data_IF_922089156837
#
_entry.id   IF_922089156837
#
_cell.length_a   1.000
_cell.length_b   1.000
_cell.length_c   1.000
_cell.angle_alpha   90.00
_cell.angle_beta   90.00
_cell.angle_gamma   90.00
#
_symmetry.space_group_name_H-M   'P 1'
#
loop_
_entity.id
_entity.type
_entity.pdbx_description
1 polymer ?
#
# COMPACT_ATOMS: atom_id res chain seq x y z
N UNK A 1 -8.27 -1.41 -25.04
CA UNK A 1 -9.53 -1.76 -24.39
C UNK A 1 -10.52 -1.36 -25.70
N UNK A 2 -10.10 -0.39 -26.52
CA UNK A 2 -11.83 0.17 -27.32
C UNK A 2 -11.85 -0.98 -28.59
N UNK A 3 -11.25 -2.09 -28.56
CA UNK A 3 -11.39 -3.50 -29.98
C UNK A 3 -12.33 -4.35 -28.97
N UNK A 4 -12.13 -4.63 -27.67
CA UNK A 4 -13.04 -5.26 -26.74
C UNK A 4 -14.31 -5.16 -26.73
N UNK A 5 -14.49 -3.70 -26.18
CA UNK A 5 -16.54 -3.07 -26.12
C UNK A 5 -16.94 -3.26 -27.26
N UNK A 6 -16.04 -3.01 -28.98
CA UNK A 6 -16.61 -3.64 -30.06
C UNK A 6 -17.36 -4.86 -30.12
N UNK A 7 -16.61 -5.80 -29.49
CA UNK A 7 -17.20 -7.24 -29.84
C UNK A 7 -18.33 -7.75 -29.07
N UNK A 8 -18.74 -6.86 -27.66
CA UNK A 8 -19.42 -6.92 -27.07
C UNK A 8 -20.85 -6.71 -27.14
N UNK A 9 -21.02 -5.62 -27.71
CA UNK A 9 -21.79 -4.45 -28.99
C UNK A 9 -22.38 -5.42 -30.17
N UNK A 10 -21.70 -6.01 -30.68
CA UNK A 10 -21.83 -6.89 -32.33
C UNK A 10 -22.34 -8.15 -31.38
N UNK A 11 -22.54 -8.80 -30.56
CA UNK A 11 -22.95 -9.94 -30.15
C UNK A 11 -24.84 -9.77 -29.52
N UNK A 12 -24.72 -8.37 -28.88
CA UNK A 12 -26.01 -7.95 -29.39
C UNK A 12 -27.30 -7.50 -29.87
N UNK A 13 -26.70 -7.90 -31.48
CA UNK A 13 -27.07 -7.19 -32.45
C UNK A 13 -27.66 -8.05 -33.50
N UNK A 14 -27.77 -9.34 -33.09
CA UNK A 14 -27.44 -11.02 -34.00
C UNK A 14 -28.77 -11.88 -33.99
N UNK A 15 -29.42 -11.96 -32.79
CA UNK A 15 -29.88 -12.74 -32.89
C UNK A 15 -31.72 -12.59 -32.76
N UNK A 16 -32.60 -12.91 -34.05
CA UNK A 16 -33.75 -13.35 -34.08
C UNK A 16 -34.40 -14.51 -35.00
N UNK A 17 -34.84 -15.28 -33.92
CA UNK A 17 -36.30 -15.86 -33.85
C UNK A 17 -36.82 -16.49 -33.31
N UNK A 18 -38.14 -16.52 -32.55
CA UNK A 18 -39.12 -17.53 -31.86
C UNK A 18 -38.49 -18.76 -30.89
N UNK A 19 -39.15 -18.22 -29.86
CA UNK A 19 -39.49 -19.17 -28.43
C UNK A 19 -38.30 -20.48 -28.15
N UNK A 20 -37.31 -20.88 -29.08
CA UNK A 20 -36.43 -21.38 -28.37
C UNK A 20 -35.25 -20.64 -27.83
N UNK A 21 -35.25 -19.21 -27.82
CA UNK A 21 -34.16 -18.28 -27.81
C UNK A 21 -34.19 -17.75 -26.21
N UNK A 22 -35.41 -17.76 -25.73
CA UNK A 22 -35.98 -17.20 -24.53
C UNK A 22 -34.69 -17.71 -23.11
N UNK A 23 -34.37 -19.25 -22.66
CA UNK A 23 -33.49 -19.76 -21.86
C UNK A 23 -32.21 -19.27 -22.71
N UNK A 24 -31.63 -19.63 -23.45
CA UNK A 24 -31.15 -19.43 -23.83
C UNK A 24 -30.17 -17.96 -23.93
N UNK A 25 -30.61 -17.35 -24.24
CA UNK A 25 -30.34 -15.53 -24.31
C UNK A 25 -30.17 -15.66 -22.68
N UNK A 26 -30.90 -15.83 -21.54
CA UNK A 26 -30.76 -15.95 -20.24
C UNK A 26 -29.52 -17.11 -19.84
N UNK A 27 -29.35 -18.06 -20.38
CA UNK A 27 -28.37 -18.87 -20.04
C UNK A 27 -27.02 -18.27 -20.49
N UNK A 28 -27.25 -17.06 -22.02
CA UNK A 28 -26.22 -16.69 -22.19
C UNK A 28 -25.70 -15.28 -21.41
N UNK A 29 -26.94 -14.53 -21.27
CA UNK A 29 -26.41 -13.63 -20.07
C UNK A 29 -25.75 -13.85 -18.97
N UNK A 30 -26.42 -14.71 -17.74
CA UNK A 30 -25.43 -15.65 -17.33
C UNK A 30 -24.50 -15.84 -17.21
N UNK A 31 -24.39 -16.14 -17.77
CA UNK A 31 -22.37 -17.04 -18.70
C UNK A 31 -21.35 -15.82 -18.88
N UNK A 32 -22.25 -14.31 -19.16
CA UNK A 32 -21.16 -13.72 -19.55
C UNK A 32 -21.18 -12.71 -18.36
N UNK A 33 -22.53 -12.66 -17.14
CA UNK A 33 -22.32 -12.13 -15.78
C UNK A 33 -20.99 -12.72 -15.43
N UNK A 34 -21.16 -13.97 -14.96
CA UNK A 34 -20.33 -15.33 -14.47
C UNK A 34 -18.33 -14.67 -14.97
N UNK A 35 -18.77 -14.93 -16.37
CA UNK A 35 -16.66 -14.46 -16.87
C UNK A 35 -16.87 -13.12 -16.78
N UNK A 36 -17.60 -11.98 -16.44
CA UNK A 36 -17.17 -10.72 -16.47
C UNK A 36 -16.74 -11.04 -14.65
N UNK A 37 -17.84 -11.44 -14.18
CA UNK A 37 -17.20 -11.43 -12.40
C UNK A 37 -16.07 -12.16 -12.21
N UNK A 38 -15.61 -13.03 -12.47
CA UNK A 38 -14.18 -14.09 -12.57
C UNK A 38 -13.16 -13.26 -13.34
N UNK A 39 -13.04 -12.72 -14.39
CA UNK A 39 -12.75 -11.84 -15.04
C UNK A 39 -12.23 -10.46 -14.07
N UNK A 40 -13.25 -9.64 -13.46
CA UNK A 40 -12.59 -8.63 -12.29
C UNK A 40 -12.18 -8.68 -11.69
N UNK A 41 -12.56 -9.97 -10.71
CA UNK A 41 -12.02 -10.58 -9.54
C UNK A 41 -10.38 -11.03 -9.52
N UNK A 42 -10.16 -11.58 -11.16
CA UNK A 42 -8.69 -12.28 -11.02
C UNK A 42 -7.70 -11.06 -11.27
N UNK A 43 -8.32 -9.58 -12.50
CA UNK A 43 -7.90 -8.47 -12.42
C UNK A 43 -7.52 -7.63 -11.41
N UNK A 44 -8.57 -7.32 -10.25
CA UNK A 44 -8.12 -7.24 -8.78
C UNK A 44 -7.10 -8.00 -7.87
N UNK A 45 -7.36 -9.05 -8.36
CA UNK A 45 -5.80 -9.80 -7.33
C UNK A 45 -4.72 -9.70 -7.62
N UNK A 46 -4.69 -9.89 -8.66
CA UNK A 46 -3.52 -9.15 -9.78
C UNK A 46 -2.97 -7.92 -9.48
N UNK A 47 -4.14 -6.89 -9.43
CA UNK A 47 -3.10 -5.58 -9.43
C UNK A 47 -3.05 -5.70 -7.62
N UNK A 48 -3.82 -5.94 -6.86
CA UNK A 48 -3.73 -5.79 -5.30
C UNK A 48 -2.23 -6.60 -4.72
N UNK A 49 -1.86 -8.11 -5.28
CA UNK A 49 -0.65 -8.50 -5.38
C UNK A 49 0.60 -7.93 -5.64
N UNK A 50 0.60 -6.50 -6.97
CA UNK A 50 1.82 -6.67 -7.29
C UNK A 50 1.88 -5.23 -6.53
N UNK A 51 0.69 -4.34 -5.84
CA UNK A 51 0.92 -3.07 -4.95
C UNK A 51 1.47 -3.56 -3.88
N UNK A 52 0.73 -4.45 -3.12
CA UNK A 52 1.11 -4.86 -1.71
C UNK A 52 2.84 -5.64 -1.55
N UNK A 53 3.13 -6.18 -3.23
CA UNK A 53 4.46 -6.60 -3.00
C UNK A 53 5.46 -5.39 -3.21
N UNK A 54 5.07 -4.28 -3.82
CA UNK A 54 5.71 -3.23 -3.78
C UNK A 54 5.91 -3.04 -2.61
N UNK A 55 4.49 -2.45 -1.94
CA UNK A 55 4.90 -2.28 -0.24
C UNK A 55 5.62 -2.66 0.86
N UNK A 56 5.80 -4.11 0.60
CA UNK A 56 6.69 -5.25 1.03
C UNK A 56 7.92 -4.70 1.15
N UNK A 57 8.04 -4.25 -0.10
CA UNK A 57 9.86 -4.04 -0.48
C UNK A 57 10.24 -2.44 -0.24
N UNK A 58 9.15 -1.61 0.17
CA UNK A 58 9.51 -0.43 0.56
C UNK A 58 9.81 -0.48 1.99
N UNK A 59 8.86 -1.39 2.55
CA UNK A 59 9.05 -1.48 3.90
C UNK A 59 10.33 -2.36 4.10
N UNK A 60 10.54 -3.21 3.86
CA UNK A 60 12.41 -3.81 3.62
C UNK A 60 13.05 -2.65 3.63
N UNK A 61 13.36 -1.95 2.41
CA UNK A 61 14.24 -1.05 2.14
C UNK A 61 14.40 -0.15 3.93
N UNK A 62 12.94 0.14 3.88
CA UNK A 62 13.29 0.88 5.28
C UNK A 62 13.50 1.08 6.57
N UNK A 63 13.19 -0.39 6.70
CA UNK A 63 13.73 -1.14 8.20
C UNK A 63 15.14 -1.24 7.77
N UNK A 64 15.78 -1.82 6.78
CA UNK A 64 17.32 -2.22 6.41
C UNK A 64 18.07 -0.83 6.92
N UNK A 65 17.70 0.06 5.89
CA UNK A 65 18.07 1.68 6.41
C UNK A 65 18.16 1.95 7.78
N UNK A 66 16.86 1.71 9.01
CA UNK A 66 16.78 1.80 10.15
C UNK A 66 17.34 1.13 10.87
N UNK A 67 18.18 0.11 10.66
CA UNK A 67 18.67 -1.13 11.26
C UNK A 67 20.20 -1.16 11.06
N UNK A 68 20.53 -0.62 10.12
CA UNK A 68 21.86 -0.26 9.74
C UNK A 68 22.28 0.96 10.16
N UNK A 69 21.52 1.72 10.91
CA UNK A 69 21.52 3.22 11.31
C UNK A 69 21.75 2.97 13.10
N UNK A 70 21.11 2.61 13.51
CA UNK A 70 20.73 1.67 14.86
C UNK A 70 21.98 0.96 14.99
N UNK A 71 22.09 0.03 14.32
CA UNK A 71 23.76 -0.37 14.82
C UNK A 71 24.90 0.13 14.91
N UNK A 72 25.24 1.28 13.70
CA UNK A 72 26.49 2.40 13.66
C UNK A 72 26.19 3.12 15.05
N UNK A 73 24.94 3.65 15.23
CA UNK A 73 24.91 4.54 16.62
C UNK A 73 24.84 3.64 17.55
N UNK A 74 24.55 2.72 18.10
CA UNK A 74 25.05 1.51 18.96
C UNK A 74 26.15 1.05 19.34
N UNK A 75 27.22 0.70 18.05
CA UNK A 75 28.77 0.53 18.26
C UNK A 75 29.32 1.60 18.55
N UNK A 76 28.80 2.85 18.22
CA UNK A 76 29.62 4.38 18.58
C UNK A 76 29.17 4.68 20.64
N UNK A 77 27.99 4.35 20.63
CA UNK A 77 27.48 4.47 22.05
C UNK A 77 28.33 3.52 22.99
N UNK A 78 28.53 2.42 22.72
CA UNK A 78 29.41 1.18 23.43
C UNK A 78 31.04 1.84 23.36
N UNK A 79 31.70 2.00 22.15
CA UNK A 79 32.80 2.40 22.18
C UNK A 79 32.87 3.37 22.96
N UNK A 80 32.05 4.58 23.21
CA UNK A 80 31.83 5.82 23.63
C UNK A 80 32.06 5.94 25.26
N UNK A 81 31.02 4.99 25.95
CA UNK A 81 31.45 4.22 27.22
C UNK A 81 32.14 3.68 27.77
N UNK A 82 32.79 2.38 26.88
CA UNK A 82 33.90 2.30 27.13
C UNK A 82 34.95 3.05 27.77
N UNK A 83 35.18 3.89 26.84
CA UNK A 83 36.11 5.05 26.75
C UNK A 83 35.99 5.86 28.07
N UNK A 84 34.67 5.98 28.55
CA UNK A 84 34.24 6.64 29.78
C UNK A 84 34.86 6.23 31.04
N UNK A 85 34.69 4.61 30.55
CA UNK A 85 34.76 3.79 31.85
C UNK A 85 36.19 3.11 32.49
N UNK A 86 37.04 3.69 31.21
CA UNK A 86 38.22 3.22 31.56
C UNK A 86 39.36 4.19 31.60
N UNK A 87 39.19 5.18 30.48
CA UNK A 87 40.12 6.20 30.08
C UNK A 87 39.98 7.42 32.09
N UNK A 88 38.96 7.48 32.41
CA UNK A 88 38.62 8.46 32.89
C UNK A 88 37.94 8.69 34.41
N UNK A 89 38.88 8.55 35.75
CA UNK A 89 38.85 8.55 37.31
C UNK A 89 37.31 9.25 37.30
N UNK A 90 36.77 9.19 38.31
CA UNK A 90 35.51 9.44 38.94
C UNK A 90 35.82 10.66 39.31
N UNK A 91 34.88 12.30 39.44
CA UNK A 91 35.59 13.45 39.77
C UNK A 91 34.30 14.36 39.74
N UNK A 92 33.75 14.94 40.34
CA UNK A 92 32.56 15.99 40.04
C UNK A 92 32.30 16.73 38.20
N UNK A 93 33.58 16.30 38.11
CA UNK A 93 33.57 16.89 36.53
C UNK A 93 33.75 15.82 35.84
N UNK A 94 33.97 14.72 35.39
CA UNK A 94 33.76 13.92 34.94
C UNK A 94 32.40 13.58 34.88
N UNK A 95 31.68 13.40 36.13
CA UNK A 95 30.78 12.54 36.36
C UNK A 95 29.59 13.60 35.64
N UNK A 96 29.67 14.70 35.70
CA UNK A 96 28.65 15.54 35.30
C UNK A 96 28.73 14.77 33.66
N UNK A 97 29.90 14.80 33.04
CA UNK A 97 30.02 14.87 31.74
C UNK A 97 29.49 13.41 31.34
N UNK A 98 29.27 12.29 32.23
CA UNK A 98 29.09 10.71 31.70
C UNK A 98 27.35 10.75 32.02
N UNK A 99 26.84 11.85 32.44
CA UNK A 99 26.00 12.06 32.96
C UNK A 99 24.41 12.62 32.07
N UNK A 100 25.86 13.94 31.60
CA UNK A 100 25.01 13.98 30.20
C UNK A 100 25.09 13.23 29.07
N UNK A 101 26.13 12.25 28.84
CA UNK A 101 26.39 11.18 27.52
C UNK A 101 25.84 9.93 27.94
N UNK A 102 25.17 9.72 28.92
CA UNK A 102 23.78 8.96 29.41
C UNK A 102 22.68 9.41 28.54
N UNK A 103 22.12 10.56 28.84
CA UNK A 103 20.91 11.60 28.31
C UNK A 103 21.09 11.45 26.75
N UNK A 104 22.71 11.82 26.18
CA UNK A 104 22.50 11.80 25.02
C UNK A 104 22.00 10.46 24.36
N UNK A 105 22.60 9.32 24.88
CA UNK A 105 22.36 7.72 23.81
C UNK A 105 20.57 7.68 24.53
N UNK A 106 19.86 7.83 25.33
CA UNK A 106 18.53 7.99 25.08
C UNK A 106 18.14 9.54 24.24
N UNK A 107 18.71 9.93 23.73
CA UNK A 107 18.01 11.11 22.83
C UNK A 107 18.08 10.60 21.13
N UNK A 108 19.44 9.93 20.49
CA UNK A 108 19.82 9.35 19.47
C UNK A 108 18.59 8.49 19.40
N UNK A 109 18.42 7.24 20.30
CA UNK A 109 16.83 6.38 19.90
C UNK A 109 15.71 6.99 19.85
N UNK A 110 15.33 8.29 20.78
CA UNK A 110 14.33 8.38 19.73
C UNK A 110 14.32 9.76 18.82
N UNK A 111 15.24 10.49 18.41
CA UNK A 111 15.82 10.82 17.68
C UNK A 111 15.60 9.76 16.05
N UNK A 112 16.05 8.52 15.73
CA UNK A 112 16.00 7.74 15.07
C UNK A 112 14.54 7.29 15.08
N UNK A 113 13.76 6.70 16.01
CA UNK A 113 12.63 6.47 15.75
C UNK A 113 12.19 7.57 15.04
N UNK A 114 11.81 8.62 15.62
CA UNK A 114 11.07 9.58 15.06
C UNK A 114 11.13 9.79 13.55
N UNK A 115 12.65 9.88 12.57
CA UNK A 115 12.84 9.78 11.16
C UNK A 115 11.79 8.24 11.01
N UNK A 116 11.98 7.27 11.41
CA UNK A 116 11.42 6.19 10.57
C UNK A 116 9.48 6.39 10.81
N UNK A 117 9.54 7.02 12.02
CA UNK A 117 7.62 7.32 11.97
C UNK A 117 7.20 7.68 10.94
N UNK A 118 7.85 8.94 10.17
CA UNK A 118 6.89 9.30 9.19
C UNK A 118 7.15 8.94 7.96
N UNK A 119 8.29 8.39 7.46
CA UNK A 119 7.74 7.24 6.34
C UNK A 119 7.22 5.99 6.68
N UNK A 120 6.60 5.07 8.08
CA UNK A 120 6.38 4.14 8.08
C UNK A 120 5.01 4.71 7.80
N UNK A 121 4.51 5.83 8.57
CA UNK A 121 3.08 6.45 8.52
C UNK A 121 2.55 6.54 7.00
N UNK A 122 3.24 6.93 6.10
CA UNK A 122 2.90 7.16 5.02
C UNK A 122 2.48 5.96 4.36
N UNK A 123 3.42 5.00 4.53
CA UNK A 123 3.64 3.06 4.11
C UNK A 123 2.48 2.66 4.37
N UNK A 124 2.25 2.69 5.92
CA UNK A 124 0.68 2.32 6.69
C UNK A 124 -0.53 2.88 5.39
N UNK A 125 -0.25 4.39 5.39
CA UNK A 125 -1.91 5.15 4.48
C UNK A 125 -1.73 4.00 3.29
N UNK A 126 -0.75 3.59 2.23
CA UNK A 126 -0.67 2.90 1.23
C UNK A 126 -1.37 1.78 1.38
N UNK A 127 -0.40 1.01 2.73
CA UNK A 127 -1.42 -0.30 2.95
C UNK A 127 -3.10 -0.41 2.98
N UNK A 128 -3.45 0.72 4.17
CA UNK A 128 -5.03 1.20 4.35
C UNK A 128 -5.73 1.42 2.65
N UNK A 129 -4.99 2.19 2.15
CA UNK A 129 -5.57 2.39 0.97
C UNK A 129 -5.41 1.55 0.15
N UNK A 130 -4.70 0.46 -0.10
CA UNK A 130 -5.29 -0.72 -1.21
C UNK A 130 -6.42 -1.93 -0.37
N UNK A 131 -6.30 -1.89 0.54
CA UNK A 131 -7.44 -2.75 1.38
C UNK A 131 -8.78 -1.80 1.35
N UNK A 132 -9.20 -0.86 1.91
CA UNK A 132 -10.26 -0.22 0.99
C UNK A 132 -10.27 -0.48 -0.25
N UNK A 133 -9.42 -0.07 -1.64
CA UNK A 133 -9.79 -0.34 -2.63
C UNK A 133 -10.25 -1.41 -2.76
N UNK A 134 -9.75 -2.37 -2.55
CA UNK A 134 -9.89 -3.97 -2.38
C UNK A 134 -11.59 -4.23 -1.97
N UNK A 135 -11.73 -3.93 -1.30
CA UNK A 135 -12.63 -3.90 -0.35
C UNK A 135 -14.38 -3.39 -1.47
N UNK A 136 -13.98 -2.28 -1.46
CA UNK A 136 -14.90 -1.51 -2.78
C UNK A 136 -15.25 -2.21 -4.21
N UNK A 137 -14.19 -2.51 -5.09
CA UNK A 137 -13.90 -3.56 -5.85
C UNK A 137 -14.19 -4.28 -6.07
N UNK A 138 -14.39 -5.71 -4.73
CA UNK A 138 -15.15 -6.61 -4.67
C UNK A 138 -16.33 -6.51 -4.23
N UNK A 139 -16.91 -4.97 -3.57
CA UNK A 139 -18.19 -5.17 -3.20
C UNK A 139 -18.88 -4.80 -4.90
N UNK A 140 -18.62 -4.42 -5.72
CA UNK A 140 -18.79 -4.08 -6.91
C UNK A 140 -18.57 -5.33 -7.79
N UNK A 141 -17.75 -6.17 -7.53
CA UNK A 141 -17.52 -7.91 -8.35
C UNK A 141 -18.84 -8.82 -7.84
N UNK A 142 -19.20 -8.23 -6.95
CA UNK A 142 -19.95 -9.27 -6.57
C UNK A 142 -21.13 -9.23 -6.56
N UNK A 143 -21.53 -7.43 -7.70
CA UNK A 143 -23.08 -7.51 -8.14
C UNK A 143 -22.77 -8.22 -9.58
N UNK A 144 -22.28 -8.56 -10.10
CA UNK A 144 -21.97 -8.93 -11.54
C UNK A 144 -22.76 -10.34 -11.19
N UNK A 145 -22.26 -11.02 -10.09
CA UNK A 145 -22.90 -12.38 -9.91
C UNK A 145 -24.89 -12.19 -9.98
N UNK A 146 -25.01 -11.34 -9.22
CA UNK A 146 -26.33 -10.80 -8.33
C UNK A 146 -26.90 -9.86 -9.70
N UNK A 147 -26.61 -9.59 -10.58
CA UNK A 147 -27.34 -8.57 -11.52
C UNK A 147 -28.62 -9.13 -12.40
N UNK A 148 -27.91 -10.86 -12.67
CA UNK A 148 -29.01 -11.32 -13.16
C UNK A 148 -30.58 -11.83 -12.23
N UNK A 149 -30.05 -11.91 -10.94
CA UNK A 149 -31.20 -12.09 -9.86
C UNK A 149 -31.59 -10.38 -9.27
N UNK A 150 -31.45 -9.90 -9.05
CA UNK A 150 -31.77 -8.49 -8.86
C UNK A 150 -32.62 -7.93 -10.33
N UNK A 151 -32.25 -8.17 -11.13
CA UNK A 151 -33.38 -7.72 -12.71
C UNK A 151 -34.69 -8.35 -12.34
N UNK A 152 -34.21 -10.02 -12.29
CA UNK A 152 -35.68 -10.53 -12.37
C UNK A 152 -36.48 -10.10 -10.86
N UNK A 153 -35.85 -9.56 -9.96
CA UNK A 153 -36.79 -9.28 -8.68
C UNK A 153 -37.30 -7.99 -8.83
N UNK A 154 -37.06 -6.99 -9.68
CA UNK A 154 -37.29 -5.23 -9.75
C UNK A 154 -38.50 -6.15 -11.39
N UNK A 155 -39.03 -7.11 -11.43
CA UNK A 155 -40.01 -7.30 -12.87
C UNK A 155 -41.46 -7.50 -11.50
N UNK A 156 -42.32 -6.39 -12.10
CA UNK A 156 -44.09 -6.49 -11.55
C UNK A 156 -44.75 -7.26 -12.32
N UNK A 157 -43.90 -8.27 -13.16
CA UNK A 157 -44.73 -9.18 -14.37
C UNK A 157 -43.72 -9.76 -15.12
N UNK A 158 -44.01 -10.61 -15.78
CA UNK A 158 -43.36 -11.49 -16.87
C UNK A 158 -43.49 -10.50 -18.16
N UNK A 159 -42.11 -9.59 -18.75
CA UNK A 159 -42.45 -9.18 -19.68
C UNK A 159 -42.19 -9.44 -21.14
N UNK A 160 -41.49 -10.83 -21.10
CA UNK A 160 -41.15 -11.33 -22.21
C UNK A 160 -39.69 -11.38 -22.22
N UNK A 161 -38.90 -12.14 -22.49
CA UNK A 161 -37.21 -12.66 -22.02
C UNK A 161 -36.62 -11.69 -22.79
N UNK A 162 -36.34 -10.94 -24.13
CA UNK A 162 -36.13 -9.88 -24.93
C UNK A 162 -35.51 -8.95 -24.42
N UNK A 163 -36.95 -8.23 -23.03
CA UNK A 163 -36.61 -7.63 -22.37
C UNK A 163 -35.55 -7.60 -20.71
N UNK A 164 -35.99 -8.81 -20.41
CA UNK A 164 -35.02 -9.61 -19.41
C UNK A 164 -33.37 -9.60 -19.47
N UNK A 165 -33.07 -9.92 -20.72
CA UNK A 165 -31.56 -10.02 -21.77
C UNK A 165 -31.26 -8.86 -21.83
N UNK A 166 -32.21 -7.82 -22.35
CA UNK A 166 -31.47 -7.00 -22.23
C UNK A 166 -31.10 -5.56 -20.78
N UNK A 167 -32.16 -6.04 -19.82
CA UNK A 167 -31.79 -5.40 -18.22
C UNK A 167 -30.66 -5.44 -18.34
N UNK A 168 -30.60 -6.82 -18.04
CA UNK A 168 -29.30 -7.74 -17.38
C UNK A 168 -28.47 -7.41 -18.10
N UNK A 169 -28.01 -6.81 -19.15
CA UNK A 169 -27.02 -6.51 -20.22
C UNK A 169 -26.48 -5.47 -20.23
N UNK A 170 -27.98 -4.49 -19.86
CA UNK A 170 -27.36 -3.07 -19.35
C UNK A 170 -27.04 -2.55 -18.30
N UNK A 171 -27.15 -3.79 -17.07
CA UNK A 171 -27.16 -3.82 -15.63
C UNK A 171 -25.38 -3.87 -15.59
N UNK A 172 -25.17 -5.16 -16.80
CA UNK A 172 -23.34 -5.26 -17.00
C UNK A 172 -23.16 -4.69 -17.30
N UNK A 173 -23.32 -3.67 -18.49
CA UNK A 173 -22.64 -2.62 -18.92
C UNK A 173 -22.15 -1.45 -17.52
N UNK A 174 -23.46 -1.27 -17.02
CA UNK A 174 -23.17 -0.23 -15.93
C UNK A 174 -21.71 -0.89 -14.86
N UNK A 175 -22.20 -2.46 -14.48
CA UNK A 175 -21.21 -2.72 -13.71
C UNK A 175 -19.68 -2.79 -14.07
N UNK A 176 -19.82 -3.26 -15.16
CA UNK A 176 -18.27 -3.40 -16.10
C UNK A 176 -18.19 -1.39 -16.28
N UNK A 177 -18.28 -0.51 -16.41
CA UNK A 177 -18.17 0.61 -15.95
C UNK A 177 -17.59 1.25 -14.82
N UNK A 178 -18.47 0.99 -13.84
CA UNK A 178 -17.75 0.72 -12.52
C UNK A 178 -16.52 0.02 -11.85
N UNK A 179 -16.17 -1.09 -12.49
CA UNK A 179 -15.53 -1.54 -12.21
C UNK A 179 -14.10 -1.20 -12.49
N UNK A 180 -14.20 -0.44 -14.04
CA UNK A 180 -13.04 0.46 -14.56
C UNK A 180 -12.94 1.11 -13.82
N UNK A 181 -13.81 2.13 -13.27
CA UNK A 181 -13.24 3.23 -12.45
C UNK A 181 -12.18 2.87 -11.52
N UNK A 182 -12.73 1.16 -10.81
CA UNK A 182 -11.42 0.93 -9.83
C UNK A 182 -10.28 0.42 -10.12
N UNK A 183 -10.00 -0.18 -11.55
CA UNK A 183 -9.16 -0.12 -12.53
C UNK A 183 -8.24 0.80 -12.67
N UNK A 184 -8.55 1.85 -12.87
CA UNK A 184 -8.09 3.78 -12.80
C UNK A 184 -7.63 4.10 -11.91
N UNK A 185 -8.07 3.84 -10.92
CA UNK A 185 -7.50 4.45 -9.26
C UNK A 185 -6.61 3.33 -9.05
N UNK A 186 -6.71 1.52 -8.86
CA UNK A 186 -5.76 1.37 -9.19
C UNK A 186 -3.84 1.76 -9.94
N UNK A 187 -4.23 1.78 -10.97
CA UNK A 187 -3.33 2.04 -11.77
C UNK A 187 -2.92 3.62 -11.35
N UNK A 188 -3.49 4.42 -11.27
CA UNK A 188 -3.40 6.11 -10.67
C UNK A 188 -2.97 5.84 -9.19
N UNK A 189 -3.00 4.99 -8.18
CA UNK A 189 -2.91 4.71 -6.93
C UNK A 189 -0.86 3.76 -7.07
N UNK A 190 -0.83 3.24 -8.01
CA UNK A 190 -0.05 2.35 -8.13
C UNK A 190 1.61 3.25 -8.53
N UNK A 191 1.07 4.45 -9.56
CA UNK A 191 1.54 5.42 -10.16
C UNK A 191 2.16 6.16 -9.06
N UNK A 192 1.31 6.82 -8.29
CA UNK A 192 1.23 7.60 -6.86
C UNK A 192 3.13 7.32 -6.31
N UNK A 193 2.64 5.26 -6.07
CA UNK A 193 3.49 5.15 -5.19
C UNK A 193 4.83 4.82 -5.61
N UNK A 194 4.92 4.73 -6.89
CA UNK A 194 5.93 4.58 -7.49
C UNK A 194 6.70 5.97 -7.45
N UNK A 195 6.31 6.76 -7.85
CA UNK A 195 6.70 7.83 -8.00
C UNK A 195 7.19 8.98 -6.31
N UNK A 196 6.52 8.35 -5.14
CA UNK A 196 6.99 8.68 -3.98
C UNK A 196 7.62 7.66 -3.38
N UNK A 197 8.28 6.49 -3.56
CA UNK A 197 9.00 5.19 -3.09
C UNK A 197 10.40 6.06 -2.54
N UNK A 198 11.41 6.94 -3.89
CA UNK A 198 12.88 7.21 -3.72
C UNK A 198 12.64 7.88 -2.99
N UNK A 199 11.63 8.99 -3.12
CA UNK A 199 11.29 10.14 -1.82
C UNK A 199 11.59 9.39 -0.54
N UNK A 200 10.16 9.01 -0.11
CA UNK A 200 10.49 8.47 1.36
C UNK A 200 11.28 7.55 1.76
N UNK A 201 12.91 7.19 1.01
CA UNK A 201 13.29 6.21 0.86
C UNK A 201 14.59 7.02 1.12
N UNK A 202 14.86 8.23 0.57
CA UNK A 202 15.37 9.33 0.17
C UNK A 202 15.42 9.73 1.62
N UNK A 203 14.31 10.62 2.21
CA UNK A 203 14.29 11.10 3.33
C UNK A 203 14.70 10.57 4.73
N UNK A 204 13.96 9.15 4.86
CA UNK A 204 14.51 8.74 6.01
C UNK A 204 16.07 8.01 5.97
N UNK A 205 16.87 8.01 4.88
CA UNK A 205 18.25 8.05 4.33
C UNK A 205 18.90 9.22 5.08
N UNK A 206 18.66 10.14 4.63
CA UNK A 206 18.78 11.45 4.98
C UNK A 206 18.93 12.19 6.28
N UNK A 207 17.36 11.58 7.23
CA UNK A 207 17.30 12.01 8.44
C UNK A 207 18.31 10.79 9.10
N UNK A 208 18.33 9.23 9.00
CA UNK A 208 19.23 8.35 9.72
C UNK A 208 20.84 9.27 9.77
N UNK A 209 21.31 9.52 8.38
CA UNK A 209 22.81 9.81 8.31
C UNK A 209 22.62 11.47 8.87
N UNK A 210 22.07 12.08 9.18
CA UNK A 210 22.22 13.01 9.82
C UNK A 210 22.47 12.76 11.74
N UNK A 211 21.34 11.67 11.16
CA UNK A 211 21.74 11.55 13.53
C UNK A 211 22.91 10.44 13.44
N UNK A 212 23.25 9.89 12.60
CA UNK A 212 24.30 9.52 12.67
C UNK A 212 25.24 10.19 13.10
N UNK A 213 25.64 11.45 12.00
CA UNK A 213 26.89 12.42 11.78
C UNK A 213 26.49 13.37 13.28
N UNK A 214 25.34 13.59 13.78
CA UNK A 214 25.04 14.01 14.86
C UNK A 214 25.61 13.30 15.83
N UNK A 215 25.65 12.34 16.01
CA UNK A 215 25.75 11.32 17.02
C UNK A 215 27.12 11.13 17.42
N UNK A 216 27.63 11.15 16.25
CA UNK A 216 29.40 10.81 16.04
C UNK A 216 30.09 12.13 17.06
N UNK A 217 29.75 13.24 16.45
CA UNK A 217 29.91 14.52 16.86
C UNK A 217 30.02 14.72 18.34
N UNK A 218 28.57 14.56 18.92
CA UNK A 218 28.00 14.63 20.52
C UNK A 218 29.31 13.80 20.93
N UNK A 219 29.47 12.60 20.75
CA UNK A 219 30.63 11.32 21.33
C UNK A 219 31.48 12.29 21.63
N UNK A 220 32.32 12.93 19.99
CA UNK A 220 33.47 13.29 19.96
C UNK A 220 33.51 14.70 21.13
N UNK A 221 32.12 15.39 21.11
CA UNK A 221 32.59 16.68 22.15
C UNK A 221 32.64 16.10 23.49
N UNK A 222 31.50 15.21 23.90
CA UNK A 222 31.55 14.61 25.55
C UNK A 222 33.07 14.32 25.51
N UNK A 223 33.39 13.59 24.70
CA UNK A 223 35.11 12.53 24.83
C UNK A 223 36.19 13.98 25.16
N UNK A 224 36.18 14.94 24.26
CA UNK A 224 36.76 16.51 24.22
C UNK A 224 36.59 17.01 26.15
N UNK A 225 35.56 16.78 26.38
CA UNK A 225 35.31 17.54 27.80
C UNK A 225 35.58 16.96 28.44
N UNK A 226 35.44 15.56 28.41
CA UNK A 226 36.15 14.94 29.62
C UNK A 226 37.65 14.85 29.88
N UNK A 227 38.06 14.81 28.34
CA UNK A 227 39.63 15.54 28.66
C UNK A 227 40.07 17.01 29.08
N UNK A 228 39.76 17.60 28.89
CA UNK A 228 39.54 18.77 29.88
C UNK A 228 39.17 18.46 31.68
N UNK A 229 38.27 18.27 31.89
CA UNK A 229 38.31 17.79 33.45
C UNK A 229 39.61 16.76 33.90
N UNK A 230 40.46 16.41 33.11
CA UNK A 230 41.87 15.61 33.75
C UNK A 230 42.88 16.54 33.44
#
# INVERSE_FOLDING_TARGET
MKAVLLWFAIIAMVTGDDVTDTTTDLLNAQRELTSAHERAESEYQINRNIISSYIAIVEQQLLDSFMDTYSEIHMLVDETTEIFNTEFESSPCIDTVRARWNLQVHRFGNRLSECLLNSVAEVNAWSEFVNNLHVSAQGTTNQFANAGVAELADLEGYVGSNLLSTGINERLVELLARSDLYFETFEEFRASVVNNEEEIIRQLTECDRAIAAASANEAREDLALARACT
#
